data_IF_179497408958
#
_entry.id   IF_179497408958
#
_cell.length_a   1.000
_cell.length_b   1.000
_cell.length_c   1.000
_cell.angle_alpha   90.00
_cell.angle_beta   90.00
_cell.angle_gamma   90.00
#
_symmetry.space_group_name_H-M   'P 1'
#
loop_
_entity.id
_entity.type
_entity.pdbx_description
1 polymer ?
#
# COMPACT_ATOMS: atom_id res chain seq x y z
N UNK A 1 13.80 -1.75 -11.37
CA UNK A 1 12.68 -3.13 -11.15
C UNK A 1 12.75 -3.67 -12.69
N UNK A 2 12.47 -5.40 -13.23
CA UNK A 2 12.38 -5.60 -14.40
C UNK A 2 10.81 -5.64 -13.95
N UNK A 3 10.27 -5.62 -15.26
CA UNK A 3 8.56 -5.57 -15.00
C UNK A 3 8.35 -6.67 -14.78
N UNK A 4 8.70 -8.00 -14.79
CA UNK A 4 8.36 -9.18 -13.89
C UNK A 4 8.71 -9.04 -12.36
N UNK A 5 9.35 -8.65 -12.25
CA UNK A 5 9.16 -7.85 -10.26
C UNK A 5 8.40 -7.28 -9.95
N UNK A 6 8.11 -6.00 -10.99
CA UNK A 6 6.89 -5.24 -11.21
C UNK A 6 5.38 -5.70 -11.14
N UNK A 7 5.00 -6.73 -11.57
CA UNK A 7 4.03 -7.47 -11.84
C UNK A 7 3.50 -7.94 -10.24
N UNK A 8 4.65 -8.79 -10.22
CA UNK A 8 4.66 -9.73 -8.62
C UNK A 8 4.81 -8.57 -7.75
N UNK A 9 5.11 -7.72 -7.55
CA UNK A 9 4.84 -6.71 -6.25
C UNK A 9 3.66 -6.00 -6.60
N UNK A 10 3.09 -5.82 -7.46
CA UNK A 10 1.30 -5.71 -8.35
C UNK A 10 1.13 -6.33 -7.50
N UNK A 11 0.81 -7.56 -7.87
CA UNK A 11 0.05 -8.82 -7.41
C UNK A 11 0.16 -9.04 -5.65
N UNK A 12 0.85 -8.69 -5.17
CA UNK A 12 1.13 -9.09 -4.00
C UNK A 12 0.28 -7.80 -3.42
N UNK A 13 0.36 -6.41 -3.96
CA UNK A 13 -0.04 -5.15 -2.99
C UNK A 13 -1.41 -5.92 -3.31
N UNK A 14 -2.20 -6.25 -4.69
CA UNK A 14 -3.91 -6.36 -4.69
C UNK A 14 -4.45 -7.40 -3.78
N UNK A 15 -3.25 -8.62 -3.78
CA UNK A 15 -3.85 -9.82 -2.78
C UNK A 15 -3.96 -9.22 -1.11
N UNK A 16 -3.05 -8.24 -0.69
CA UNK A 16 -2.56 -7.66 0.67
C UNK A 16 -4.07 -7.22 0.77
N UNK A 17 -4.37 -5.73 -0.21
CA UNK A 17 -5.47 -4.80 -0.41
C UNK A 17 -6.68 -6.04 -0.10
N UNK A 18 -6.91 -7.11 -0.95
CA UNK A 18 -8.37 -7.49 -0.96
C UNK A 18 -8.34 -8.36 0.70
N UNK A 19 -6.99 -9.13 0.89
CA UNK A 19 -7.11 -9.53 2.70
C UNK A 19 -7.77 -8.80 3.64
N UNK A 20 -6.99 -7.15 3.19
CA UNK A 20 -7.41 -6.87 4.17
C UNK A 20 -8.66 -6.10 4.12
N UNK A 21 -8.93 -5.61 2.97
CA UNK A 21 -10.71 -5.59 2.40
C UNK A 21 -11.65 -5.95 3.07
N UNK A 22 -11.55 -7.59 2.84
CA UNK A 22 -12.77 -8.40 3.35
C UNK A 22 -12.60 -8.45 4.61
N UNK A 23 -11.78 -8.41 5.35
CA UNK A 23 -11.54 -8.40 6.82
C UNK A 23 -12.40 -7.33 7.55
N UNK A 24 -11.60 -6.26 6.78
CA UNK A 24 -12.45 -4.91 7.63
C UNK A 24 -13.93 -4.72 7.45
N UNK A 25 -14.44 -5.06 5.96
CA UNK A 25 -15.21 -5.06 6.15
C UNK A 25 -16.59 -6.11 6.43
N UNK A 26 -15.80 -7.02 6.93
CA UNK A 26 -16.61 -8.22 7.59
C UNK A 26 -16.47 -7.69 9.07
N UNK A 27 -15.74 -7.18 9.50
CA UNK A 27 -15.63 -6.73 11.07
C UNK A 27 -16.52 -5.70 11.21
N UNK A 28 -16.78 -4.95 10.24
CA UNK A 28 -17.99 -3.75 10.09
C UNK A 28 -19.17 -4.25 9.58
N UNK A 29 -19.65 -5.39 8.96
CA UNK A 29 -21.13 -5.80 8.94
C UNK A 29 -21.36 -6.64 9.51
N UNK A 30 -20.91 -7.19 10.63
CA UNK A 30 -20.93 -8.51 11.40
C UNK A 30 -20.65 -8.09 12.87
N UNK A 31 -20.58 -6.85 13.30
CA UNK A 31 -20.63 -6.36 14.68
C UNK A 31 -20.25 -7.30 15.39
N UNK A 32 -19.07 -8.25 15.51
CA UNK A 32 -18.69 -9.24 15.93
C UNK A 32 -17.41 -9.21 16.64
N UNK A 33 -17.54 -9.13 17.67
CA UNK A 33 -16.45 -9.09 18.75
C UNK A 33 -16.55 -10.38 19.35
N UNK A 34 -15.42 -11.64 19.11
CA UNK A 34 -13.97 -11.35 18.06
C UNK A 34 -13.57 -12.86 17.24
N UNK A 35 -14.74 -12.74 16.08
CA UNK A 35 -14.38 -13.90 14.80
C UNK A 35 -13.46 -13.75 14.31
N UNK A 36 -12.67 -12.76 14.19
CA UNK A 36 -11.38 -12.68 13.69
C UNK A 36 -10.16 -12.41 14.92
N UNK A 37 -9.66 -13.88 14.66
CA UNK A 37 -8.85 -14.21 15.18
C UNK A 37 -7.77 -12.93 15.39
N UNK A 38 -7.16 -12.67 16.81
CA UNK A 38 -6.18 -11.04 16.85
C UNK A 38 -4.73 -11.51 15.77
N UNK A 39 -4.48 -13.39 15.86
CA UNK A 39 -3.49 -14.08 14.98
C UNK A 39 -3.78 -13.45 13.51
N UNK A 40 -4.80 -12.96 12.84
CA UNK A 40 -5.04 -12.72 11.37
C UNK A 40 -4.82 -11.35 11.10
N UNK A 41 -5.08 -10.78 11.97
CA UNK A 41 -4.70 -9.28 12.12
C UNK A 41 -3.50 -8.68 12.33
N UNK A 42 -2.79 -9.85 13.36
CA UNK A 42 -1.01 -9.70 13.46
C UNK A 42 -0.27 -10.31 12.15
N UNK A 43 -1.36 -11.30 11.35
CA UNK A 43 -0.13 -11.63 9.93
C UNK A 43 -0.78 -11.21 8.80
N UNK A 44 -1.76 -10.07 8.97
CA UNK A 44 -1.43 -9.18 8.09
C UNK A 44 -1.13 -7.97 7.72
N UNK A 45 -1.03 -7.61 9.46
CA UNK A 45 -0.14 -5.97 9.73
C UNK A 45 1.50 -6.63 8.88
N UNK A 46 2.13 -7.62 8.80
CA UNK A 46 3.66 -7.81 8.59
C UNK A 46 3.18 -8.44 7.00
N UNK A 47 2.29 -8.39 6.44
CA UNK A 47 2.00 -8.39 5.16
C UNK A 47 2.30 -6.82 4.56
N UNK A 48 1.14 -5.78 5.90
CA UNK A 48 0.98 -4.81 5.02
C UNK A 48 2.33 -3.64 5.28
N UNK A 49 2.97 -4.14 6.30
CA UNK A 49 4.53 -3.48 6.48
C UNK A 49 5.16 -3.66 5.22
N UNK A 50 5.68 -4.49 4.55
CA UNK A 50 6.08 -5.11 3.14
C UNK A 50 5.30 -4.15 1.85
N UNK A 51 3.92 -4.37 2.08
CA UNK A 51 3.39 -3.46 1.26
C UNK A 51 3.54 -2.11 1.53
N UNK A 52 3.47 -1.72 2.39
CA UNK A 52 4.12 -0.27 2.44
C UNK A 52 5.35 0.18 1.83
N UNK A 53 6.34 -0.50 1.86
CA UNK A 53 7.59 -0.90 1.92
C UNK A 53 7.77 -0.93 -0.15
N UNK A 54 6.88 -1.66 -0.57
CA UNK A 54 6.51 -1.92 -1.99
C UNK A 54 6.11 -0.20 -2.32
N UNK A 55 5.35 0.06 -2.00
CA UNK A 55 3.98 1.64 -2.23
C UNK A 55 5.14 2.80 -2.11
N UNK A 56 5.91 2.44 -1.42
CA UNK A 56 7.06 4.17 -1.16
C UNK A 56 7.62 3.75 -2.28
N UNK A 57 8.34 2.56 -2.87
CA UNK A 57 9.85 2.35 -3.60
C UNK A 57 8.92 2.56 -5.01
N UNK A 58 7.68 1.85 -5.03
CA UNK A 58 6.96 2.39 -6.26
C UNK A 58 6.71 4.29 -6.71
N UNK A 59 6.16 4.66 -5.64
CA UNK A 59 5.80 6.29 -5.74
C UNK A 59 7.00 6.82 -5.99
N UNK A 60 8.34 6.63 -5.21
CA UNK A 60 9.26 7.47 -5.26
C UNK A 60 10.27 7.08 -7.09
N UNK A 61 9.74 5.85 -7.28
CA UNK A 61 10.09 5.75 -8.76
C UNK A 61 9.36 6.60 -9.80
N UNK A 62 8.30 6.40 -9.18
CA UNK A 62 6.81 7.12 -11.04
C UNK A 62 7.66 9.05 -10.19
N UNK A 63 7.51 9.06 -9.04
CA UNK A 63 8.47 10.58 -8.99
C UNK A 63 9.48 11.03 -9.34
N UNK A 64 10.58 10.23 -9.47
CA UNK A 64 11.70 10.19 -10.03
C UNK A 64 11.27 10.46 -11.66
N UNK A 65 10.71 9.61 -12.53
CA UNK A 65 10.10 9.27 -13.78
C UNK A 65 10.12 10.80 -14.30
N UNK A 66 9.07 12.01 -13.34
CA UNK A 66 8.48 12.73 -13.90
C UNK A 66 8.96 14.34 -13.76
N UNK A 67 10.56 14.28 -12.56
CA UNK A 67 11.39 14.97 -11.76
C UNK A 67 11.23 16.36 -12.85
N UNK A 68 11.74 15.30 -14.12
CA UNK A 68 12.47 16.60 -14.68
C UNK A 68 11.37 16.81 -16.22
N UNK A 69 10.33 16.84 -16.26
CA UNK A 69 9.43 16.49 -17.11
C UNK A 69 8.49 18.01 -16.70
N UNK A 70 9.16 19.41 -17.72
CA UNK A 70 8.25 20.56 -17.94
C UNK A 70 7.12 21.07 -17.58
N UNK A 71 6.16 20.21 -18.49
CA UNK A 71 4.90 20.45 -19.01
C UNK A 71 3.85 19.87 -18.21
N UNK A 72 4.25 18.77 -16.83
CA UNK A 72 3.59 18.15 -16.05
C UNK A 72 3.54 18.49 -14.66
N UNK A 73 2.91 19.57 -14.46
CA UNK A 73 3.25 20.05 -13.26
C UNK A 73 1.87 19.38 -12.40
N UNK A 74 0.70 19.07 -12.55
CA UNK A 74 -0.37 18.22 -12.06
C UNK A 74 0.42 17.06 -11.71
N UNK A 75 1.26 16.34 -12.84
CA UNK A 75 1.79 14.89 -12.34
C UNK A 75 2.69 14.80 -11.50
N UNK A 76 3.91 16.01 -11.28
CA UNK A 76 4.75 16.29 -10.08
C UNK A 76 3.75 16.24 -9.09
N UNK A 77 2.54 17.18 -8.60
CA UNK A 77 2.09 17.62 -7.33
C UNK A 77 1.63 15.65 -7.20
N UNK A 78 0.49 15.28 -8.12
CA UNK A 78 -0.18 14.39 -7.64
C UNK A 78 1.29 13.24 -7.40
N UNK A 79 2.15 12.78 -7.77
CA UNK A 79 3.33 11.61 -7.61
C UNK A 79 3.94 11.89 -5.94
N UNK A 80 3.96 13.55 -5.82
CA UNK A 80 4.85 13.77 -4.61
C UNK A 80 3.59 13.35 -3.22
N UNK A 81 2.24 14.17 -3.70
CA UNK A 81 1.11 13.94 -2.42
C UNK A 81 1.46 12.66 -2.40
N UNK A 82 1.07 11.27 -3.70
CA UNK A 82 0.84 10.10 -3.21
C UNK A 82 2.15 9.26 -2.44
N UNK A 83 3.64 9.79 -2.84
CA UNK A 83 4.79 9.64 -2.38
C UNK A 83 4.68 9.80 -0.89
N UNK A 84 4.57 10.94 -0.66
CA UNK A 84 4.61 11.81 1.01
C UNK A 84 3.36 10.74 1.26
N UNK A 85 2.18 10.49 1.28
CA UNK A 85 1.08 10.20 1.61
C UNK A 85 1.29 8.71 2.09
N UNK A 86 2.19 7.79 1.05
CA UNK A 86 2.91 6.48 1.38
C UNK A 86 3.61 6.07 2.82
N UNK A 87 4.39 7.54 2.69
CA UNK A 87 5.41 7.71 3.89
C UNK A 87 4.54 8.07 5.27
N UNK A 88 3.77 8.77 5.18
CA UNK A 88 2.76 9.48 6.66
C UNK A 88 2.11 7.85 6.97
N UNK A 89 1.30 7.04 5.93
CA UNK A 89 0.49 5.86 6.41
C UNK A 89 1.30 5.22 6.53
N UNK A 90 2.62 4.58 6.32
CA UNK A 90 3.69 3.74 7.04
C UNK A 90 3.87 4.28 8.27
N UNK A 91 4.11 5.17 8.52
CA UNK A 91 4.98 5.88 9.99
C UNK A 91 3.59 5.71 10.86
N UNK A 92 2.60 6.20 10.39
CA UNK A 92 1.49 5.92 11.40
C UNK A 92 1.16 4.17 11.54
N UNK A 93 1.09 3.33 10.56
CA UNK A 93 1.14 2.15 10.53
C UNK A 93 1.99 1.82 11.42
N UNK A 94 3.51 1.66 11.27
CA UNK A 94 4.63 1.38 12.34
C UNK A 94 4.28 2.08 13.36
N UNK A 95 4.25 3.04 13.51
CA UNK A 95 3.72 3.28 14.93
C UNK A 95 2.02 2.90 16.06
N UNK A 96 1.56 2.68 15.38
CA UNK A 96 0.08 1.45 15.80
C UNK A 96 0.64 0.31 16.11
N UNK A 97 1.48 -0.14 15.43
CA UNK A 97 1.96 -1.63 15.15
C UNK A 97 3.41 -1.71 16.30
N UNK A 98 3.49 -0.90 16.59
CA UNK A 98 4.91 -1.53 17.31
C UNK A 98 4.17 -0.83 18.93
N UNK A 99 3.19 0.29 19.03
CA UNK A 99 2.18 0.18 20.12
C UNK A 99 1.49 -1.28 20.50
N UNK A 100 0.70 -2.15 19.00
CA UNK A 100 0.45 -3.16 19.75
C UNK A 100 1.48 -4.50 20.68
N UNK A 101 2.52 -3.94 19.62
CA UNK A 101 3.73 -5.22 19.99
C UNK A 101 4.43 -4.90 21.79
N UNK A 102 4.69 -3.75 22.25
CA UNK A 102 4.23 -3.13 23.35
C UNK A 102 3.49 -3.49 24.22
N UNK A 103 2.52 -4.38 23.81
CA UNK A 103 0.98 -4.50 24.55
C UNK A 103 1.01 -2.89 25.19
N UNK A 104 0.41 -1.79 24.50
CA UNK A 104 0.20 -1.02 24.88
C UNK A 104 -1.46 -0.86 24.08
N UNK A 105 -2.37 -0.06 24.92
CA UNK A 105 -3.33 -0.29 23.96
C UNK A 105 -3.52 -0.27 22.50
N UNK A 106 -4.53 -0.56 21.88
CA UNK A 106 -4.48 -0.33 20.36
C UNK A 106 -5.76 0.55 20.28
N UNK A 107 -5.54 1.52 19.50
CA UNK A 107 -6.71 2.24 18.74
C UNK A 107 -6.95 2.25 17.71
N UNK A 108 -8.29 1.19 18.01
CA UNK A 108 -9.10 0.45 16.96
C UNK A 108 -9.55 1.55 16.37
N UNK A 109 -9.70 3.04 16.43
CA UNK A 109 -10.01 4.31 15.60
C UNK A 109 -8.97 4.09 14.55
N UNK A 110 -7.88 4.33 14.88
CA UNK A 110 -6.59 4.36 14.86
C UNK A 110 -6.33 3.39 13.42
N UNK A 111 -6.47 2.61 14.01
CA UNK A 111 -6.14 1.10 12.94
C UNK A 111 -7.36 1.39 11.76
N UNK A 112 -8.85 1.49 12.15
CA UNK A 112 -9.67 1.36 11.16
C UNK A 112 -9.67 2.71 10.05
N UNK A 113 -9.04 3.41 10.60
CA UNK A 113 -8.83 4.62 9.29
C UNK A 113 -7.65 4.72 8.71
N UNK A 114 -6.09 3.80 9.32
CA UNK A 114 -5.24 3.22 8.98
C UNK A 114 -5.74 2.36 7.47
N UNK A 115 -6.75 1.24 8.03
CA UNK A 115 -7.12 0.55 7.20
C UNK A 115 -7.88 1.04 5.74
N UNK A 116 -8.62 1.91 6.11
CA UNK A 116 -9.48 2.31 5.34
C UNK A 116 -8.23 3.31 3.92
N UNK A 117 -7.56 3.59 4.46
CA UNK A 117 -6.78 4.58 3.35
C UNK A 117 -5.70 3.13 2.74
N UNK A 118 -5.55 2.67 3.51
CA UNK A 118 -4.43 1.15 2.74
C UNK A 118 -4.82 0.60 1.88
N UNK A 119 -6.18 -0.09 1.72
CA UNK A 119 -7.11 -0.48 1.05
C UNK A 119 -6.77 -0.14 -0.49
N UNK A 120 -7.64 1.22 -0.40
CA UNK A 120 -7.53 1.60 -1.45
C UNK A 120 -6.39 1.78 -2.37
N UNK A 121 -4.82 2.52 -1.73
CA UNK A 121 -3.59 2.86 -2.02
C UNK A 121 -2.71 1.64 -2.67
N UNK A 122 -2.96 0.23 -1.87
CA UNK A 122 -2.46 -0.63 -2.25
C UNK A 122 -3.04 -1.39 -3.23
N UNK A 123 -4.54 -1.60 -3.58
CA UNK A 123 -5.11 -2.00 -4.87
C UNK A 123 -5.06 -1.13 -5.83
N UNK A 124 -4.93 0.22 -5.93
CA UNK A 124 -4.45 1.55 -6.76
C UNK A 124 -2.55 0.98 -7.10
N UNK A 125 -1.61 0.83 -6.24
CA UNK A 125 -0.77 1.33 -7.09
C UNK A 125 -0.30 -0.35 -7.51
N UNK A 126 -1.15 -1.52 -6.63
CA UNK A 126 -0.61 -2.83 -7.31
C UNK A 126 -1.43 -3.01 -9.02
N UNK A 127 -2.84 -2.39 -8.92
CA UNK A 127 -3.09 -2.50 -10.24
C UNK A 127 -2.18 -1.71 -11.42
N UNK A 128 -1.65 -0.72 -10.92
CA UNK A 128 -0.67 0.11 -11.71
C UNK A 128 0.54 -0.41 -11.95
N UNK A 129 0.84 -1.11 -11.06
CA UNK A 129 2.78 -2.20 -11.53
C UNK A 129 2.22 -3.38 -12.32
N UNK A 130 1.20 -4.23 -11.86
CA UNK A 130 0.39 -5.55 -12.61
C UNK A 130 0.17 -5.18 -13.93
N UNK A 131 -0.27 -3.89 -14.28
CA UNK A 131 0.05 -3.76 -15.63
C UNK A 131 1.00 -3.06 -16.51
N UNK A 132 1.74 -2.50 -15.66
CA UNK A 132 3.44 -2.08 -16.24
C UNK A 132 4.00 -2.87 -17.26
N UNK A 133 4.03 -2.13 -18.32
CA UNK A 133 4.68 -2.73 -19.91
C UNK A 133 5.82 -3.05 -19.87
N UNK A 134 6.95 -4.23 -20.54
CA UNK A 134 7.54 -3.77 -21.14
C UNK A 134 7.67 -2.88 -22.49
N UNK A 135 8.82 -1.50 -21.67
CA UNK A 135 9.12 -0.78 -22.51
C UNK A 135 9.93 -2.19 -23.78
N UNK A 136 9.43 -2.26 -24.61
CA UNK A 136 9.86 -3.16 -26.06
C UNK A 136 11.39 -2.40 -26.00
N UNK A 137 12.31 -3.42 -25.74
CA UNK A 137 13.53 -2.99 -25.94
C UNK A 137 14.01 -2.85 -27.95
N UNK A 138 14.58 -1.34 -27.65
CA UNK A 138 14.26 -0.97 -29.09
C UNK A 138 14.62 -1.80 -30.48
N UNK A 139 13.42 -1.61 -31.07
CA UNK A 139 13.51 -1.89 -32.40
C UNK A 139 13.92 -0.51 -33.00
N UNK A 140 15.50 -0.26 -32.83
CA UNK A 140 15.91 0.74 -33.90
C UNK A 140 16.14 -0.38 -35.23
N UNK A 141 15.00 -0.09 -36.29
CA UNK A 141 15.39 -0.11 -37.62
C UNK A 141 14.39 1.17 -37.87
#
# INVERSE_FOLDING_TARGET
MSVRIARLFGWYLITVALAVGVHFIVEFLYDSPPFTPHRIWFILDWFSLVGFLACIVAHFRYKESVRDRQEAVWEKISSNAAFYLSIALALAFIHNFVGSLAGGNDDLLFWKFINAIQVPLFAATGWKLSNEKELESGETR
#
